data_IF_023133631087
#
_entry.id   IF_023133631087
#
_cell.length_a   1.000
_cell.length_b   1.000
_cell.length_c   1.000
_cell.angle_alpha   90.00
_cell.angle_beta   90.00
_cell.angle_gamma   90.00
#
_symmetry.space_group_name_H-M   'P 1'
#
loop_
_entity.id
_entity.type
_entity.pdbx_description
1 polymer ?
#
# COMPACT_ATOMS: atom_id res chain seq x y z
N UNK A 1 23.48 -24.13 22.17
CA UNK A 1 23.49 -23.57 21.26
C UNK A 1 21.51 -23.98 20.78
N UNK A 2 20.88 -23.24 21.29
CA UNK A 2 19.24 -22.57 21.07
C UNK A 2 18.96 -22.14 19.89
N UNK A 3 18.79 -23.46 19.02
CA UNK A 3 18.49 -23.08 17.72
C UNK A 3 16.92 -22.16 17.88
N UNK A 4 17.41 -20.81 17.46
CA UNK A 4 15.53 -20.31 17.45
C UNK A 4 14.63 -20.80 16.44
N UNK A 5 14.09 -21.98 16.54
CA UNK A 5 12.78 -22.55 15.85
C UNK A 5 12.75 -21.66 15.46
N UNK A 6 12.48 -20.10 14.43
CA UNK A 6 11.55 -19.28 13.94
C UNK A 6 10.27 -20.34 13.41
N UNK A 7 9.59 -20.81 13.92
CA UNK A 7 8.56 -21.39 13.42
C UNK A 7 7.70 -20.17 12.58
N UNK A 8 7.83 -20.58 10.85
CA UNK A 8 6.93 -19.04 10.49
C UNK A 8 5.32 -19.70 10.85
N UNK A 9 4.71 -18.86 11.27
CA UNK A 9 3.15 -18.47 11.44
C UNK A 9 2.73 -17.87 10.30
N UNK A 10 1.94 -19.00 9.05
CA UNK A 10 1.60 -18.73 8.12
C UNK A 10 0.41 -17.89 7.87
N UNK A 11 -0.55 -18.30 8.99
CA UNK A 11 -2.16 -17.46 9.37
C UNK A 11 -1.39 -16.47 9.65
N UNK A 12 -0.81 -15.75 10.91
CA UNK A 12 -0.34 -14.36 10.94
C UNK A 12 0.08 -13.36 9.70
N UNK A 13 1.20 -13.73 9.03
CA UNK A 13 1.84 -13.73 7.81
C UNK A 13 0.49 -13.28 6.94
N UNK A 14 -0.41 -14.36 7.07
CA UNK A 14 -1.73 -14.18 5.90
C UNK A 14 -2.75 -12.84 6.24
N UNK A 15 -2.92 -12.73 7.38
CA UNK A 15 -3.58 -11.79 8.13
C UNK A 15 -2.46 -10.58 7.76
N UNK A 16 -1.39 -10.54 7.72
CA UNK A 16 -0.66 -9.40 7.31
C UNK A 16 -0.48 -8.87 6.10
N UNK A 17 -1.06 -9.55 5.49
CA UNK A 17 -0.94 -9.59 3.59
C UNK A 17 -2.50 -9.07 3.07
N UNK A 18 -3.31 -9.59 4.52
CA UNK A 18 -4.79 -9.26 3.93
C UNK A 18 -4.64 -7.42 4.67
N UNK A 19 -4.24 -7.16 5.36
CA UNK A 19 -4.19 -5.83 6.27
C UNK A 19 -3.82 -4.96 4.81
N UNK A 20 -2.41 -5.32 4.62
CA UNK A 20 -2.08 -4.40 3.79
C UNK A 20 -2.95 -4.12 2.56
N UNK A 21 -3.42 -5.28 1.82
CA UNK A 21 -4.76 -5.19 0.87
C UNK A 21 -5.90 -4.45 1.11
N UNK A 22 -6.01 -4.10 2.44
CA UNK A 22 -7.48 -3.28 2.90
C UNK A 22 -6.71 -2.16 3.16
N UNK A 23 -5.21 -1.68 3.45
CA UNK A 23 -4.77 -0.50 3.58
C UNK A 23 -4.44 0.61 2.32
N UNK A 24 -4.29 -0.40 1.44
CA UNK A 24 -4.07 0.53 -0.01
C UNK A 24 -5.32 1.33 -0.69
N UNK A 25 -6.23 0.79 -0.68
CA UNK A 25 -7.70 1.65 -1.27
C UNK A 25 -7.90 2.45 -0.10
N UNK A 26 -8.21 2.12 1.62
CA UNK A 26 -7.91 3.00 2.01
C UNK A 26 -7.27 4.23 2.02
N UNK A 27 -6.09 4.53 1.67
CA UNK A 27 -4.99 5.35 1.71
C UNK A 27 -4.96 6.15 0.46
N UNK A 28 -5.53 5.73 -0.81
CA UNK A 28 -5.91 6.32 -1.90
C UNK A 28 -7.10 7.16 -1.82
N UNK A 29 -8.10 6.25 -1.12
CA UNK A 29 -9.21 7.29 -0.55
C UNK A 29 -9.23 8.61 0.01
N UNK A 30 -8.43 8.47 0.98
CA UNK A 30 -8.45 9.53 2.34
C UNK A 30 -7.30 10.64 1.37
N UNK A 31 -6.16 10.10 0.55
CA UNK A 31 -6.20 11.11 -0.22
C UNK A 31 -6.40 11.82 -1.14
N UNK A 32 -7.25 11.10 -2.40
CA UNK A 32 -7.84 11.51 -3.15
C UNK A 32 -8.57 12.80 -2.60
N UNK A 33 -8.59 13.66 -3.91
CA UNK A 33 -8.99 15.16 -4.12
C UNK A 33 -10.14 14.67 -5.38
N UNK A 34 -11.48 15.22 -4.60
CA UNK A 34 -12.25 15.38 -5.57
C UNK A 34 -12.41 16.45 -6.57
N UNK A 35 -12.22 16.23 -7.61
CA UNK A 35 -12.30 17.95 -8.83
C UNK A 35 -13.16 18.95 -8.62
N UNK A 36 -14.34 18.95 -8.07
CA UNK A 36 -15.15 19.78 -7.81
C UNK A 36 -14.64 20.58 -6.73
N UNK A 37 -14.18 19.81 -5.57
CA UNK A 37 -13.71 20.33 -4.57
C UNK A 37 -12.98 20.90 -4.73
N UNK A 38 -11.36 20.95 -5.31
CA UNK A 38 -10.38 22.11 -6.34
C UNK A 38 -10.51 23.44 -6.85
N UNK A 39 -11.51 22.87 -7.95
CA UNK A 39 -12.18 23.78 -8.45
C UNK A 39 -12.95 24.80 -7.43
N UNK A 40 -13.62 24.59 -6.79
CA UNK A 40 -14.67 25.18 -6.08
C UNK A 40 -13.85 26.09 -4.69
N UNK A 41 -12.61 25.39 -4.28
CA UNK A 41 -11.93 26.18 -3.31
C UNK A 41 -11.00 27.31 -4.58
N UNK A 42 -10.42 26.90 -5.50
CA UNK A 42 -9.97 28.00 -6.34
C UNK A 42 -10.63 28.84 -6.79
N UNK A 43 -11.91 28.96 -6.84
CA UNK A 43 -12.49 30.27 -7.09
C UNK A 43 -13.16 30.81 -6.21
N UNK A 44 -12.66 30.59 -4.44
CA UNK A 44 -12.37 31.54 -3.68
C UNK A 44 -11.41 32.93 -3.73
N UNK A 45 -10.50 32.63 -4.74
CA UNK A 45 -9.62 33.57 -4.88
C UNK A 45 -9.19 34.22 -5.33
N UNK A 46 -10.56 34.84 -6.16
CA UNK A 46 -10.68 36.14 -7.02
C UNK A 46 -8.93 36.04 -8.35
N UNK A 47 -9.45 37.01 -9.19
CA UNK A 47 -8.18 37.21 -9.74
C UNK A 47 -7.03 38.06 -9.05
N UNK A 48 -7.10 38.26 -8.09
CA UNK A 48 -5.83 38.29 -7.87
C UNK A 48 -5.09 37.50 -7.31
N UNK A 49 -5.32 36.62 -6.14
CA UNK A 49 -5.01 35.44 -5.84
C UNK A 49 -4.77 34.26 -6.67
N UNK A 50 -4.19 34.27 -7.34
CA UNK A 50 -4.33 33.75 -8.97
C UNK A 50 -2.55 32.57 -8.19
N UNK A 51 -1.96 33.23 -7.98
CA UNK A 51 -1.14 32.47 -7.42
C UNK A 51 -0.73 31.50 -6.05
N UNK A 52 -2.24 31.87 -5.31
CA UNK A 52 -2.72 31.50 -4.51
C UNK A 52 -3.46 29.74 -4.85
N UNK A 53 -3.78 29.91 -5.59
CA UNK A 53 -4.66 29.30 -6.37
C UNK A 53 -3.81 28.36 -7.17
N UNK A 54 -3.09 28.74 -7.59
CA UNK A 54 -2.12 27.84 -8.57
C UNK A 54 -1.46 26.96 -7.49
N UNK A 55 -0.73 27.62 -6.43
CA UNK A 55 -0.25 26.87 -5.23
C UNK A 55 -0.90 25.40 -5.11
N UNK A 56 -2.40 26.02 -4.18
CA UNK A 56 -3.57 25.08 -4.16
C UNK A 56 -3.47 23.64 -4.84
N UNK A 57 -3.80 24.44 -6.24
CA UNK A 57 -3.93 23.37 -7.24
C UNK A 57 -2.52 22.44 -7.36
N UNK A 58 -1.31 22.30 -7.29
CA UNK A 58 -0.27 21.87 -7.23
C UNK A 58 0.00 21.23 -6.02
N UNK A 59 -0.29 21.45 -4.71
CA UNK A 59 -0.57 21.25 -3.25
C UNK A 59 -0.93 19.53 -3.99
N UNK A 60 -2.87 20.09 -3.81
CA UNK A 60 -3.95 19.05 -4.12
C UNK A 60 -3.58 17.70 -5.04
N UNK A 61 -2.80 18.07 -5.97
CA UNK A 61 -2.38 17.29 -6.85
C UNK A 61 -1.55 16.25 -6.70
N UNK A 62 -0.34 16.76 -6.35
CA UNK A 62 0.76 16.22 -5.28
C UNK A 62 0.02 15.25 -4.29
N UNK A 63 -0.46 15.81 -3.40
CA UNK A 63 -1.44 14.81 -2.33
C UNK A 63 -2.11 13.45 -3.11
N UNK A 64 -2.71 13.70 -3.93
CA UNK A 64 -3.59 12.87 -4.99
C UNK A 64 -2.44 11.67 -5.39
N UNK A 65 -1.57 12.52 -6.11
CA UNK A 65 -0.37 11.42 -6.62
C UNK A 65 0.17 11.00 -4.98
N UNK A 66 0.40 11.52 -3.89
CA UNK A 66 0.94 10.70 -2.76
C UNK A 66 0.17 9.53 -2.68
N UNK A 67 -1.14 9.59 -2.67
CA UNK A 67 -2.53 8.65 -2.51
C UNK A 67 -2.07 7.35 -3.35
N UNK A 68 -1.85 7.58 -4.51
CA UNK A 68 -1.71 6.65 -5.50
C UNK A 68 -0.90 5.70 -5.53
N UNK A 69 0.96 6.65 -5.16
CA UNK A 69 2.21 5.75 -5.01
C UNK A 69 1.99 5.18 -3.26
N UNK A 70 1.23 5.77 -2.23
CA UNK A 70 1.21 5.06 -1.18
C UNK A 70 0.72 3.78 -1.49
N UNK A 71 -0.48 3.98 -2.00
CA UNK A 71 -1.40 2.62 -2.55
C UNK A 71 -0.89 1.48 -3.33
N UNK A 72 0.04 1.76 -4.03
CA UNK A 72 0.36 0.54 -4.74
C UNK A 72 1.81 0.26 -3.91
N UNK A 73 2.53 0.86 -3.36
CA UNK A 73 3.13 0.24 -2.21
C UNK A 73 2.61 -0.43 -1.47
N UNK A 74 1.60 -0.37 -0.55
CA UNK A 74 0.74 -1.29 0.47
C UNK A 74 0.81 -2.51 -0.55
N UNK A 75 0.10 -2.88 -2.08
CA UNK A 75 -0.07 -3.61 -2.49
C UNK A 75 0.91 -4.12 -3.04
N UNK A 76 2.06 -4.08 -3.09
CA UNK A 76 3.44 -4.46 -3.05
C UNK A 76 3.63 -4.90 -2.17
N UNK A 77 3.98 -4.57 -0.85
CA UNK A 77 4.12 -5.13 0.50
C UNK A 77 3.44 -6.44 0.55
N UNK A 78 1.79 -6.37 0.32
CA UNK A 78 0.83 -7.31 0.33
C UNK A 78 1.50 -8.32 -0.53
N UNK A 79 1.60 -8.40 -2.01
CA UNK A 79 2.23 -9.23 -3.20
C UNK A 79 3.55 -9.67 -2.83
N UNK A 80 4.45 -8.93 -1.98
CA UNK A 80 5.97 -9.55 -1.56
C UNK A 80 5.72 -10.48 -0.38
N UNK A 81 4.67 -10.42 0.78
CA UNK A 81 4.12 -11.13 1.83
C UNK A 81 3.65 -12.69 1.25
N UNK A 82 2.96 -12.69 0.31
CA UNK A 82 2.13 -14.19 -0.37
C UNK A 82 3.02 -14.47 -0.90
N UNK A 83 3.87 -14.09 -1.78
CA UNK A 83 5.15 -14.82 -3.00
C UNK A 83 6.18 -15.36 -1.79
N UNK A 84 6.41 -14.68 -0.93
CA UNK A 84 7.17 -15.28 0.00
C UNK A 84 6.82 -16.31 0.94
N UNK A 85 5.98 -16.26 1.50
CA UNK A 85 4.68 -17.69 1.62
C UNK A 85 4.51 -18.59 1.16
N UNK A 86 4.44 -18.49 -0.27
CA UNK A 86 4.12 -19.53 -1.26
C UNK A 86 5.74 -20.22 -1.67
N UNK A 87 6.65 -19.27 -1.46
CA UNK A 87 8.21 -19.74 -1.83
C UNK A 87 8.32 -20.96 -0.39
N UNK A 88 7.97 -20.43 0.69
CA UNK A 88 8.37 -20.91 2.12
C UNK A 88 7.60 -22.44 1.74
N UNK A 89 6.41 -22.37 1.67
CA UNK A 89 5.21 -23.71 1.98
C UNK A 89 5.75 -24.73 0.22
N UNK A 90 6.58 -24.10 -0.46
CA UNK A 90 6.75 -25.22 -1.75
C UNK A 90 8.38 -25.62 -1.43
N UNK A 91 9.28 -24.89 -0.32
CA UNK A 91 10.53 -24.96 0.03
C UNK A 91 10.29 -26.75 1.24
N UNK A 92 8.85 -26.37 2.04
CA UNK A 92 8.92 -27.24 2.40
C UNK A 92 8.33 -28.34 2.33
N UNK A 93 7.29 -28.48 1.43
CA UNK A 93 7.10 -29.81 0.35
C UNK A 93 8.38 -30.69 0.30
N UNK A 94 9.13 -29.93 -0.36
CA UNK A 94 9.87 -29.98 -1.47
C UNK A 94 10.99 -30.91 -0.51
N UNK A 95 11.31 -30.46 0.78
CA UNK A 95 11.78 -31.02 1.71
C UNK A 95 11.40 -32.17 2.51
N UNK A 96 10.17 -32.20 2.87
CA UNK A 96 9.06 -33.39 3.11
C UNK A 96 9.51 -34.29 2.07
N UNK A 97 9.34 -34.85 0.35
CA UNK A 97 9.30 -35.19 -0.21
C UNK A 97 10.49 -36.31 -0.12
N UNK A 98 11.77 -35.22 -0.27
CA UNK A 98 13.11 -35.78 0.26
C UNK A 98 13.27 -36.62 0.97
N UNK A 99 12.94 -36.48 2.28
CA UNK A 99 12.94 -36.71 3.42
C UNK A 99 12.33 -38.28 3.76
N UNK A 100 11.31 -38.19 2.68
CA UNK A 100 10.42 -39.61 2.77
C UNK A 100 11.03 -40.65 1.52
N UNK A 101 11.71 -40.31 0.94
CA UNK A 101 12.83 -41.02 -0.26
C UNK A 101 13.85 -41.55 0.57
#
# INVERSE_FOLDING_TARGET
MAGNSATLDFDEWHQHAQWWDQEGPRVRERLSVDPGTAQSVGQRFGDIGWEVRQALNETLQARAEAGQALGQYCEGVAGHIRSSLASYQQTEADNQQTLQT
#
